data_IF_512818591331
#
_entry.id   IF_512818591331
#
_cell.length_a   1.000
_cell.length_b   1.000
_cell.length_c   1.000
_cell.angle_alpha   90.00
_cell.angle_beta   90.00
_cell.angle_gamma   90.00
#
_symmetry.space_group_name_H-M   'P 1'
#
loop_
_entity.id
_entity.type
_entity.pdbx_description
1 polymer ?
#
# COMPACT_ATOMS: atom_id res chain seq x y z
N UNK A 1 -3.55 2.87 -9.90
CA UNK A 1 -2.79 3.85 -8.95
C UNK A 1 -1.26 3.26 -8.94
N UNK A 2 -0.62 2.39 -9.32
CA UNK A 2 0.46 2.48 -8.82
C UNK A 2 0.92 3.21 -9.88
N UNK A 3 0.73 3.08 -11.43
CA UNK A 3 1.68 3.93 -12.21
C UNK A 3 1.70 5.53 -11.93
N UNK A 4 0.14 5.97 -11.53
CA UNK A 4 0.26 7.10 -10.75
C UNK A 4 1.48 7.37 -9.79
N UNK A 5 1.71 6.52 -8.72
CA UNK A 5 3.16 6.17 -7.94
C UNK A 5 4.17 6.51 -8.49
N UNK A 6 4.17 5.68 -9.43
CA UNK A 6 6.19 5.46 -10.30
C UNK A 6 6.08 6.95 -10.89
N UNK A 7 5.08 7.65 -11.52
CA UNK A 7 5.34 8.31 -12.52
C UNK A 7 5.67 9.82 -11.53
N UNK A 8 5.07 10.00 -10.55
CA UNK A 8 4.93 11.04 -9.47
C UNK A 8 6.84 10.75 -9.13
N UNK A 9 7.32 9.23 -8.51
CA UNK A 9 8.58 9.27 -7.81
C UNK A 9 9.44 9.81 -9.28
N UNK A 10 9.15 9.14 -10.39
CA UNK A 10 10.61 9.37 -11.15
C UNK A 10 10.43 11.08 -11.32
N UNK A 11 9.43 11.29 -11.32
CA UNK A 11 9.39 12.66 -11.54
C UNK A 11 10.21 14.25 -10.30
N UNK A 12 10.20 13.30 -8.88
CA UNK A 12 11.25 13.62 -7.80
C UNK A 12 12.76 13.48 -7.70
N UNK A 13 12.99 11.95 -8.43
CA UNK A 13 14.13 11.56 -8.35
C UNK A 13 14.36 11.50 -9.94
N UNK A 14 14.84 11.95 -11.35
CA UNK A 14 15.12 11.94 -12.01
C UNK A 14 16.17 10.59 -12.43
N UNK A 15 17.22 10.46 -11.52
CA UNK A 15 18.39 9.80 -11.64
C UNK A 15 18.33 8.31 -11.23
N UNK A 16 17.00 8.16 -10.12
CA UNK A 16 17.07 6.62 -10.14
C UNK A 16 15.69 6.47 -10.95
N UNK A 17 15.07 6.69 -11.74
CA UNK A 17 13.53 6.25 -12.78
C UNK A 17 13.75 5.13 -13.23
N UNK A 18 15.07 4.85 -13.91
CA UNK A 18 15.25 3.76 -14.59
C UNK A 18 15.55 1.92 -13.66
N UNK A 19 15.55 2.57 -12.13
CA UNK A 19 15.90 1.15 -11.44
C UNK A 19 14.67 0.76 -10.77
N UNK A 20 13.43 1.28 -11.03
CA UNK A 20 12.53 0.73 -11.10
C UNK A 20 11.97 -0.21 -11.70
N UNK A 21 11.49 -1.46 -10.57
CA UNK A 21 10.76 -2.89 -11.53
C UNK A 21 9.47 -2.89 -10.34
N UNK A 22 8.43 -3.14 -11.50
CA UNK A 22 7.44 -4.06 -10.89
C UNK A 22 7.20 -5.24 -11.08
N UNK A 23 6.74 -5.74 -10.33
CA UNK A 23 6.65 -7.11 -9.97
C UNK A 23 5.31 -7.46 -9.16
N UNK A 24 4.74 -8.52 -9.89
CA UNK A 24 3.74 -9.59 -9.45
C UNK A 24 3.36 -10.19 -8.73
N UNK A 25 2.95 -9.82 -7.12
CA UNK A 25 3.55 -11.05 -6.25
C UNK A 25 2.13 -11.84 -5.43
N UNK A 26 1.34 -12.88 -5.12
CA UNK A 26 0.38 -13.26 -4.70
C UNK A 26 0.79 -13.08 -3.47
N UNK A 27 -0.69 -11.92 -2.39
CA UNK A 27 -0.68 -11.56 -1.32
C UNK A 27 -0.09 -12.72 -0.25
N UNK A 28 -0.81 -14.16 -0.39
CA UNK A 28 -0.41 -15.13 0.74
C UNK A 28 1.18 -15.18 0.75
N UNK A 29 1.63 -15.28 -0.43
CA UNK A 29 3.17 -15.48 -0.19
C UNK A 29 3.89 -14.15 0.17
N UNK A 30 3.25 -13.06 0.10
CA UNK A 30 3.90 -11.90 0.98
C UNK A 30 3.73 -11.97 2.17
N UNK A 31 2.60 -12.26 2.85
CA UNK A 31 2.38 -12.35 4.38
C UNK A 31 3.19 -13.35 4.88
N UNK A 32 2.90 -15.23 4.33
CA UNK A 32 3.73 -15.89 4.74
C UNK A 32 5.75 -15.68 4.32
N UNK A 33 5.83 -15.02 4.07
CA UNK A 33 7.20 -13.83 4.21
C UNK A 33 7.55 -13.19 5.44
N UNK A 34 6.45 -12.14 5.58
CA UNK A 34 6.56 -11.57 6.41
C UNK A 34 6.18 -12.00 7.91
N UNK A 35 5.78 -13.21 7.79
CA UNK A 35 5.80 -13.70 9.29
C UNK A 35 6.78 -14.34 9.76
N UNK A 36 7.36 -15.06 8.47
CA UNK A 36 8.83 -16.56 8.73
C UNK A 36 9.98 -15.50 8.25
N UNK A 37 10.35 -14.46 8.11
CA UNK A 37 11.29 -13.98 7.69
C UNK A 37 12.12 -13.00 8.57
N UNK A 38 13.15 -13.44 9.33
CA UNK A 38 14.19 -12.58 10.29
C UNK A 38 14.77 -10.89 9.14
N UNK A 39 14.64 -11.26 7.84
CA UNK A 39 14.74 -10.07 7.57
C UNK A 39 14.68 -8.41 7.74
N UNK A 40 15.16 -7.54 8.17
CA UNK A 40 14.78 -6.67 9.32
C UNK A 40 14.44 -5.99 7.94
N UNK A 41 14.76 -5.58 6.58
CA UNK A 41 14.44 -4.77 5.68
C UNK A 41 12.90 -4.88 5.45
N UNK A 42 12.42 -5.78 5.59
CA UNK A 42 10.81 -5.97 5.40
C UNK A 42 9.82 -5.59 6.41
N UNK A 43 10.47 -4.88 7.01
CA UNK A 43 10.00 -3.81 7.94
C UNK A 43 9.52 -2.45 7.10
N UNK A 44 9.79 -2.41 6.02
CA UNK A 44 9.91 -0.59 5.49
C UNK A 44 9.02 -0.98 4.43
N UNK A 45 8.08 -2.25 4.35
CA UNK A 45 6.82 -2.67 3.50
C UNK A 45 6.10 -2.12 3.76
N UNK A 46 4.86 -1.05 3.27
CA UNK A 46 4.12 -0.63 3.11
C UNK A 46 2.80 -1.10 2.04
N UNK A 47 1.66 -1.91 2.87
CA UNK A 47 0.79 -1.95 1.97
C UNK A 47 -0.41 -0.66 1.32
N UNK A 48 -0.38 -0.42 0.40
CA UNK A 48 -1.26 0.37 -0.49
C UNK A 48 -2.74 -0.03 -0.41
N UNK A 49 -3.85 0.32 0.30
CA UNK A 49 -5.01 -0.62 -0.35
C UNK A 49 -5.01 0.30 -1.65
N UNK A 50 -6.33 -0.56 -2.10
CA UNK A 50 -6.88 0.10 -3.88
C UNK A 50 -7.98 1.60 -2.99
N UNK A 51 -8.02 2.21 -4.21
CA UNK A 51 -8.94 3.67 -3.53
C UNK A 51 -10.15 3.24 -3.21
N UNK A 52 -11.32 2.07 -3.85
CA UNK A 52 -12.24 1.31 -3.36
C UNK A 52 -12.59 1.10 -2.06
N UNK A 53 -11.45 0.37 -1.55
CA UNK A 53 -11.23 0.11 -0.25
C UNK A 53 -11.01 1.42 0.53
N UNK A 54 -10.13 2.36 0.14
CA UNK A 54 -9.55 3.51 0.93
C UNK A 54 -11.75 4.12 1.12
N UNK A 55 -12.26 4.30 0.24
CA UNK A 55 -13.94 5.29 0.16
C UNK A 55 -14.36 4.01 1.13
N UNK A 56 -14.74 2.56 1.34
CA UNK A 56 -14.98 2.02 2.15
C UNK A 56 -14.80 1.89 3.48
N UNK A 57 -13.24 2.02 3.60
CA UNK A 57 -12.60 2.19 4.88
C UNK A 57 -13.89 3.47 5.42
N UNK A 58 -13.60 4.64 4.57
CA UNK A 58 -14.25 5.89 5.37
C UNK A 58 -15.45 5.79 5.38
N UNK A 59 -16.35 4.84 5.02
CA UNK A 59 -17.87 5.13 4.92
C UNK A 59 -18.06 4.39 6.18
N UNK A 60 -17.09 3.44 6.75
CA UNK A 60 -17.20 2.57 7.95
C UNK A 60 -16.96 3.51 8.77
N UNK A 61 -16.26 4.05 8.82
CA UNK A 61 -15.93 5.32 10.24
C UNK A 61 -16.77 6.25 10.21
N UNK A 62 -17.38 6.54 9.18
CA UNK A 62 -18.48 7.86 9.23
C UNK A 62 -20.21 7.17 9.61
N UNK A 63 -20.18 6.04 9.34
CA UNK A 63 -21.00 5.35 10.35
C UNK A 63 -21.18 4.69 11.54
N UNK A 64 -20.06 4.13 11.84
CA UNK A 64 -19.46 4.20 13.74
C UNK A 64 -20.16 5.56 14.62
N UNK A 65 -18.99 6.40 13.85
CA UNK A 65 -19.68 8.04 14.67
C UNK A 65 -20.68 8.40 14.69
N UNK A 66 -21.87 8.06 13.65
CA UNK A 66 -23.37 8.50 13.61
C UNK A 66 -24.02 7.61 14.42
N UNK A 67 -23.58 6.26 15.54
CA UNK A 67 -24.34 5.66 16.00
C UNK A 67 -23.64 6.05 17.63
N UNK A 68 -22.63 6.68 17.57
CA UNK A 68 -22.39 7.09 19.34
C UNK A 68 -22.97 8.59 19.54
N UNK A 69 -24.02 9.37 18.93
CA UNK A 69 -24.27 10.41 19.24
C UNK A 69 -26.32 10.02 19.19
N UNK A 70 -26.40 9.01 19.81
CA UNK A 70 -28.27 8.86 20.10
C UNK A 70 -28.12 8.60 21.43
#
# INVERSE_FOLDING_TARGET
>A
QLQRMVDRYKGQQPNQADNITIEVVPLEGLISTLQKSDNQELSNIMLVPSQESQQFLESLRRNSNSSESK
#
